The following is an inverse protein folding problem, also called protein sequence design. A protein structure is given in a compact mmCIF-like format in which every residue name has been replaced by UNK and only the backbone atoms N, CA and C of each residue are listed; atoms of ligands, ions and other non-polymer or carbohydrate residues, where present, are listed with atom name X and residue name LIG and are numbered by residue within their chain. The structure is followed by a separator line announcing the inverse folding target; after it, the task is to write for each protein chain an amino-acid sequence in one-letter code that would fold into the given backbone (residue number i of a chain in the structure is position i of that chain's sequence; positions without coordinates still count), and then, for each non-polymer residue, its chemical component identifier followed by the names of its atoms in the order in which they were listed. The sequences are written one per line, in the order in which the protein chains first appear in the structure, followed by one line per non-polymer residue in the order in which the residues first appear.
data_IF_416989110917
#
_entry.id   IF_416989110917
#
_cell.length_a   1.000
_cell.length_b   1.000
_cell.length_c   1.000
_cell.angle_alpha   90.00
_cell.angle_beta   90.00
_cell.angle_gamma   90.00
#
_symmetry.space_group_name_H-M   'P 1'
#
loop_
_entity.id
_entity.type
_entity.pdbx_description
1 polymer ?
#
# COMPACT_ATOMS: atom_id res chain seq x y z
N UNK A 1 -8.88 3.99 15.74
CA UNK A 1 -7.58 3.34 16.28
C UNK A 1 -6.70 3.73 15.73
N UNK A 2 -5.34 3.63 16.82
CA UNK A 2 -3.97 4.05 16.20
C UNK A 2 -3.66 3.32 14.94
N UNK A 3 -2.31 4.17 14.01
CA UNK A 3 -1.71 3.15 13.31
C UNK A 3 -0.44 2.72 14.09
N UNK A 4 -0.24 1.75 13.31
CA UNK A 4 0.76 0.71 14.34
C UNK A 4 2.04 0.68 13.14
N UNK A 5 2.67 2.08 12.92
CA UNK A 5 3.81 1.81 11.97
C UNK A 5 5.11 1.74 12.27
N UNK A 6 5.74 0.57 12.64
CA UNK A 6 6.87 0.47 13.15
C UNK A 6 8.36 1.27 12.21
N UNK A 7 9.28 1.64 12.50
CA UNK A 7 10.66 2.02 11.69
C UNK A 7 11.13 0.50 11.53
N UNK A 8 10.77 -0.70 11.46
CA UNK A 8 11.71 -1.52 10.98
C UNK A 8 10.53 -1.90 9.74
N UNK A 9 9.40 -1.42 9.38
CA UNK A 9 8.70 -1.37 7.90
C UNK A 9 9.32 -0.37 7.20
N UNK A 10 10.24 0.61 7.31
CA UNK A 10 11.07 1.16 6.20
C UNK A 10 12.12 0.73 6.11
N UNK A 11 12.52 0.64 4.98
CA UNK A 11 13.68 -0.01 4.35
C UNK A 11 13.90 1.15 3.02
N UNK A 12 15.68 0.93 3.44
CA UNK A 12 16.06 2.05 2.76
C UNK A 12 17.66 2.49 3.22
N UNK A 13 18.43 2.87 2.21
CA UNK A 13 20.00 3.80 2.53
C UNK A 13 19.48 4.99 3.64
N UNK A 14 20.50 4.93 4.41
CA UNK A 14 20.33 6.14 5.39
C UNK A 14 20.78 7.55 4.31
N UNK A 15 21.37 7.58 3.44
CA UNK A 15 21.13 8.93 2.52
C UNK A 15 20.36 8.40 1.17
N UNK A 16 20.37 9.00 0.44
CA UNK A 16 19.40 9.04 -0.50
C UNK A 16 19.38 8.19 -1.48
N UNK A 17 18.44 7.08 -1.59
CA UNK A 17 18.51 5.48 -2.22
C UNK A 17 17.01 5.54 -1.97
N UNK A 18 17.08 4.36 -2.07
CA UNK A 18 15.59 3.37 -2.41
C UNK A 18 15.12 3.03 -1.17
N UNK A 19 13.97 3.57 -1.27
CA UNK A 19 13.20 2.80 0.03
C UNK A 19 11.88 2.43 -0.32
N UNK A 20 11.36 1.26 0.67
CA UNK A 20 10.34 0.35 0.67
C UNK A 20 9.62 0.47 1.84
N UNK A 21 8.21 0.97 1.94
CA UNK A 21 7.44 0.87 2.92
C UNK A 21 6.24 -0.05 2.97
N UNK A 22 6.67 -0.88 3.88
CA UNK A 22 6.00 -2.01 4.28
C UNK A 22 4.56 -1.38 5.29
N UNK A 23 3.28 -1.38 5.08
CA UNK A 23 2.32 -1.01 6.17
C UNK A 23 1.74 -2.14 6.73
N UNK A 24 2.24 -3.44 6.67
CA UNK A 24 1.52 -4.07 7.70
C UNK A 24 -0.50 -4.56 7.28
N UNK A 25 -0.97 -4.35 8.68
CA UNK A 25 -2.51 -5.00 8.52
C UNK A 25 -2.62 -3.50 9.17
N UNK A 26 -3.26 -2.68 8.47
CA UNK A 26 -3.48 -1.56 8.91
C UNK A 26 -4.83 -0.98 8.57
N UNK A 27 -5.74 0.26 8.68
CA UNK A 27 -6.72 0.77 8.09
C UNK A 27 -5.56 2.23 7.48
N UNK A 28 -6.05 3.28 6.46
CA UNK A 28 -5.33 4.48 6.39
C UNK A 28 -5.14 5.21 7.71
N UNK A 29 -3.92 6.14 7.70
CA UNK A 29 -3.75 6.72 8.80
C UNK A 29 -2.23 7.83 8.55
N UNK A 30 -2.24 8.54 9.02
CA UNK A 30 -1.31 9.59 8.75
C UNK A 30 0.19 9.48 8.95
N UNK A 31 0.27 8.83 10.28
CA UNK A 31 1.60 7.94 10.28
C UNK A 31 1.92 6.81 9.22
N UNK A 32 1.30 6.09 8.48
CA UNK A 32 1.55 5.69 6.93
C UNK A 32 2.32 6.58 6.28
N UNK A 33 0.69 7.32 5.97
CA UNK A 33 1.20 8.48 4.94
C UNK A 33 2.13 9.05 5.00
N UNK A 34 2.62 9.42 5.82
CA UNK A 34 4.29 10.27 6.34
C UNK A 34 5.24 9.44 5.86
N UNK A 35 5.11 8.00 6.65
CA UNK A 35 6.21 7.26 6.19
C UNK A 35 6.18 6.84 4.92
N UNK A 36 5.14 6.99 4.24
CA UNK A 36 5.57 6.58 2.94
C UNK A 36 5.69 7.73 1.77
N UNK A 37 5.71 8.90 2.14
CA UNK A 37 6.54 10.06 1.40
C UNK A 37 7.20 9.74 0.19
N UNK A 38 7.14 9.79 -0.86
CA UNK A 38 8.17 9.65 -1.81
C UNK A 38 8.76 8.62 -2.17
N UNK A 39 8.17 7.21 -1.74
CA UNK A 39 9.12 6.19 -1.46
C UNK A 39 8.87 5.36 -2.75
N UNK A 40 9.72 4.84 -3.33
CA UNK A 40 9.87 4.14 -4.30
C UNK A 40 8.99 2.73 -4.23
N UNK A 41 8.45 2.16 -3.57
CA UNK A 41 7.62 1.26 -3.44
C UNK A 41 6.97 1.47 -1.95
N UNK A 42 5.61 1.35 -2.02
CA UNK A 42 5.03 1.22 -1.17
C UNK A 42 3.95 -0.54 -1.22
N UNK A 43 3.58 -1.30 -0.04
CA UNK A 43 3.27 -2.48 -0.07
C UNK A 43 2.26 -2.49 1.08
N UNK A 44 1.37 -2.37 0.74
CA UNK A 44 -0.24 -1.90 1.57
C UNK A 44 -0.97 -2.62 1.20
N UNK A 45 -1.91 -2.98 2.51
CA UNK A 45 -3.05 -4.03 2.88
C UNK A 45 -4.13 -3.26 1.83
N UNK A 46 -4.53 -4.33 1.66
CA UNK A 46 -5.82 -4.27 0.26
C UNK A 46 -6.53 -5.96 1.32
N UNK A 47 -7.35 -5.99 1.96
CA UNK A 47 -7.88 -6.96 2.89
C UNK A 47 -9.14 -7.02 1.44
N UNK A 48 -10.19 -5.89 1.72
CA UNK A 48 -11.20 -5.52 1.21
C UNK A 48 -11.13 -5.11 -0.36
N UNK A 49 -11.98 -5.81 -1.59
CA UNK A 49 -12.05 -5.08 -2.55
C UNK A 49 -12.77 -3.78 -2.83
N UNK A 50 -14.20 -4.18 -2.32
CA UNK A 50 -14.96 -2.68 -2.76
C UNK A 50 -15.28 -1.55 -1.63
N UNK A 51 -15.41 -0.80 -2.58
CA UNK A 51 -15.77 0.62 -1.71
C UNK A 51 -16.44 0.24 -0.57
N UNK A 52 -17.48 -0.15 -0.67
CA UNK A 52 -18.54 -0.41 0.34
C UNK A 52 -17.92 -1.17 1.22
N UNK A 53 -17.09 -1.43 1.79
CA UNK A 53 -16.42 -2.49 2.80
C UNK A 53 -15.56 -1.88 3.42
N UNK A 54 -15.54 -0.04 3.19
CA UNK A 54 -14.60 0.90 4.00
C UNK A 54 -14.80 0.85 5.65
N UNK A 55 -16.56 0.60 6.12
CA UNK A 55 -16.59 0.58 7.57
C UNK A 55 -16.23 -0.76 8.04
N UNK A 56 -15.97 -1.95 7.49
CA UNK A 56 -16.04 -3.06 7.66
C UNK A 56 -14.66 -2.76 7.95
N UNK A 57 -13.57 -2.47 7.07
CA UNK A 57 -12.43 -2.36 6.98
C UNK A 57 -11.51 -1.39 7.81
N UNK A 58 -12.33 -0.34 8.21
CA UNK A 58 -11.80 0.16 9.30
C UNK A 58 -12.37 -0.55 11.21
N UNK A 59 -13.51 -1.47 11.15
CA UNK A 59 -13.75 -1.85 12.15
C UNK A 59 -12.49 -3.26 12.24
N UNK A 60 -11.96 -3.66 11.59
CA UNK A 60 -10.97 -4.79 11.87
C UNK A 60 -9.58 -4.37 11.37
N UNK A 61 -9.71 -2.90 11.38
CA UNK A 61 -7.84 -2.18 10.86
C UNK A 61 -7.53 -2.95 9.79
N UNK A 62 -8.15 -2.94 8.61
CA UNK A 62 -7.70 -2.82 7.53
C UNK A 62 -8.08 -2.16 6.44
N UNK A 63 -7.66 -1.76 5.23
CA UNK A 63 -7.98 -0.97 4.16
C UNK A 63 -8.66 -1.78 3.38
N UNK A 64 -9.15 -1.03 2.18
CA UNK A 64 -9.92 -1.57 1.15
C UNK A 64 -8.64 -1.23 -0.05
N UNK A 65 -8.81 -1.38 -1.20
CA UNK A 65 -7.87 -1.58 -2.50
C UNK A 65 -8.06 0.25 -3.05
N UNK A 66 -9.38 0.54 -3.13
CA UNK A 66 -9.69 2.00 -3.18
C UNK A 66 -8.26 3.17 -2.17
N UNK A 67 -8.71 2.54 -0.42
CA UNK A 67 -7.77 3.35 0.53
C UNK A 67 -6.52 2.99 0.29
N UNK A 68 -5.82 2.53 0.21
CA UNK A 68 -4.63 2.02 -0.08
C UNK A 68 -4.33 2.76 -1.06
N UNK A 69 -4.47 2.78 -2.94
CA UNK A 69 -4.58 3.63 -3.63
C UNK A 69 -4.14 5.40 -3.29
N UNK A 70 -5.76 5.57 -2.70
CA UNK A 70 -5.70 6.91 -2.03
C UNK A 70 -4.26 7.60 -1.64
N UNK A 71 -3.91 6.56 -0.41
CA UNK A 71 -2.62 6.45 0.06
C UNK A 71 -1.55 6.80 -0.42
N UNK A 72 -1.06 5.68 -1.35
CA UNK A 72 0.07 5.92 -2.11
C UNK A 72 -0.27 7.53 -3.16
N UNK A 73 -1.41 7.56 -3.61
CA UNK A 73 -1.69 8.79 -4.22
C UNK A 73 -1.13 10.35 -3.39
N UNK A 74 -1.61 10.57 -2.09
CA UNK A 74 -1.32 11.43 -1.36
C UNK A 74 -0.04 11.39 -0.73
N UNK A 75 0.55 9.63 -1.10
CA UNK A 75 2.07 9.79 -0.25
C UNK A 75 3.19 10.20 -1.10
N UNK A 76 2.47 10.67 -2.58
CA UNK A 76 3.51 10.62 -3.87
C UNK A 76 4.34 9.29 -4.15
N UNK A 77 4.12 7.89 -3.54
CA UNK A 77 4.46 6.81 -3.80
C UNK A 77 5.13 6.37 -5.66
N UNK A 78 6.17 6.19 -5.87
CA UNK A 78 6.42 5.57 -6.78
C UNK A 78 5.62 4.21 -7.82
N UNK A 79 5.37 3.90 -6.65
CA UNK A 79 4.52 2.42 -6.94
C UNK A 79 4.08 2.00 -5.47
N UNK A 80 2.65 1.04 -5.87
CA UNK A 80 2.17 0.32 -5.16
C UNK A 80 1.48 -0.78 -5.21
N UNK A 81 2.35 -2.07 -4.53
CA UNK A 81 1.94 -3.16 -4.00
C UNK A 81 0.72 -3.78 -3.26
N UNK A 82 -0.31 -3.95 -3.53
CA UNK A 82 -1.64 -4.36 -2.95
C UNK A 82 -1.16 -5.70 -1.94
N UNK A 83 -1.39 -6.19 -0.87
CA UNK A 83 -1.31 -7.43 -0.36
C UNK A 83 -2.39 -7.51 0.66
N UNK A 84 -2.25 -8.92 0.98
CA UNK A 84 -3.43 -8.96 2.92
C UNK A 84 -4.72 -9.32 2.19
N UNK A 85 -4.77 -10.25 1.07
CA UNK A 85 -6.39 -10.31 0.85
C UNK A 85 -6.86 -10.68 1.55
N UNK A 86 -8.44 -10.47 1.65
CA UNK A 86 -9.40 -11.74 2.43
C UNK A 86 -9.23 -12.88 1.30
N UNK A 87 -9.36 -13.98 2.64
CA UNK A 87 -9.99 -15.34 1.67
C UNK A 87 -10.80 -15.41 0.93
N UNK A 88 -11.78 -14.68 1.29
CA UNK A 88 -13.00 -14.15 0.48
C UNK A 88 -12.94 -13.71 -1.22
N UNK A 89 -12.00 -13.30 -1.35
CA UNK A 89 -11.17 -12.54 -2.88
C UNK A 89 -10.64 -14.19 -3.75
N UNK A 90 -11.30 -14.24 -4.43
CA UNK A 90 -10.52 -15.68 -5.52
C UNK A 90 -9.52 -14.81 -6.05
N UNK A 91 -9.80 -14.16 -6.69
CA UNK A 91 -8.69 -13.03 -7.77
C UNK A 91 -8.73 -11.75 -7.47
N UNK A 92 -7.48 -11.25 -6.85
CA UNK A 92 -7.43 -9.73 -6.86
C UNK A 92 -7.07 -8.82 -8.02
N UNK A 93 -6.76 -9.69 -9.16
CA UNK A 93 -7.10 -8.62 -10.38
C UNK A 93 -8.04 -8.24 -10.80
N UNK A 94 -9.72 -8.92 -10.51
CA UNK A 94 -10.77 -8.39 -10.23
C UNK A 94 -11.17 -7.01 -9.80
N UNK A 95 -10.53 -6.55 -8.45
CA UNK A 95 -10.85 -5.39 -7.58
C UNK A 95 -9.73 -4.67 -8.17
N UNK A 96 -8.59 -4.92 -8.85
CA UNK A 96 -7.34 -3.69 -9.31
C UNK A 96 -7.72 -2.48 -9.83
N UNK A 97 -8.34 -2.59 -10.99
CA UNK A 97 -9.25 -1.49 -11.55
C UNK A 97 -9.55 -0.50 -10.58
N UNK A 98 -10.00 -0.90 -9.49
CA UNK A 98 -10.61 0.42 -8.42
C UNK A 98 -9.20 1.05 -8.26
N UNK A 99 -8.68 0.23 -7.57
CA UNK A 99 -6.96 1.24 -6.93
C UNK A 99 -6.37 1.94 -8.60
N UNK A 100 -6.28 1.45 -9.53
CA UNK A 100 -5.96 1.74 -10.56
C UNK A 100 -6.69 3.24 -10.67
N UNK A 101 -7.69 3.68 -11.11
CA UNK A 101 -8.40 4.98 -11.17
C UNK A 101 -7.94 5.47 -10.12
N UNK A 102 -7.19 5.97 -8.77
CA UNK A 102 -7.44 6.38 -8.18
C UNK A 102 -5.31 6.61 -8.01
N UNK A 103 -4.86 5.51 -8.39
CA UNK A 103 -3.48 5.20 -8.51
C UNK A 103 -2.80 4.23 -9.61
N UNK A 104 -2.80 4.88 -10.91
CA UNK A 104 -2.65 3.90 -12.22
C UNK A 104 -1.24 3.06 -11.78
N UNK A 105 -0.38 3.44 -11.13
CA UNK A 105 0.82 2.31 -11.38
C UNK A 105 0.58 1.07 -10.07
N UNK A 106 -0.84 0.86 -9.16
CA UNK A 106 -1.07 0.03 -8.60
C UNK A 106 -0.85 -1.16 -9.12
N UNK A 107 -0.81 -2.04 -8.73
CA UNK A 107 0.03 -3.53 -9.15
C UNK A 107 -0.93 -4.04 -7.44
N UNK A 108 -0.79 -5.75 -7.76
CA UNK A 108 -1.49 -7.12 -6.85
C UNK A 108 0.18 -7.04 -7.06
N UNK A 109 0.01 -7.40 -5.00
CA UNK A 109 1.57 -8.45 -4.65
C UNK A 109 0.87 -9.53 -4.39
N UNK A 110 2.05 -10.34 -4.67
CA UNK A 110 1.91 -12.03 -4.37
C UNK A 110 3.55 -12.48 -4.15
N UNK A 111 2.81 -13.52 -2.99
CA UNK A 111 4.26 -14.46 -2.93
C UNK A 111 5.29 -14.50 -3.74
N UNK A 112 6.90 -14.13 -3.80
CA UNK A 112 7.67 -14.29 -4.70
C UNK A 112 7.54 -13.14 -5.46
N UNK A 113 6.40 -12.20 -5.62
CA UNK A 113 6.71 -10.93 -6.41
C UNK A 113 7.95 -10.05 -6.22
N UNK A 114 8.96 -9.52 -7.45
CA UNK A 114 9.88 -9.36 -7.48
C UNK A 114 9.82 -7.77 -8.68
N UNK A 115 10.84 -6.52 -8.13
CA UNK A 115 10.71 -5.64 -8.92
C UNK A 115 12.44 -4.95 -8.28
N UNK A 116 12.93 -4.76 -9.63
CA UNK A 116 14.51 -4.19 -9.54
C UNK A 116 13.99 -2.42 -9.97
N UNK A 117 14.43 -1.92 -8.41
CA UNK A 117 14.37 -0.71 -8.42
C UNK A 117 16.06 0.11 -8.29
N UNK A 118 15.43 1.37 -9.06
CA UNK A 118 16.77 1.91 -9.62
C UNK A 118 16.74 3.21 -8.58
N UNK A 119 18.13 3.85 -8.70
CA UNK A 119 18.24 5.25 -7.47
C UNK A 119 17.77 5.88 -8.51
N UNK A 120 17.16 7.07 -8.17
CA UNK A 120 16.54 7.95 -9.14
C UNK A 120 17.37 9.37 -8.77
N UNK A 121 18.13 9.86 -9.92
CA UNK A 121 18.82 11.46 -9.85
C UNK A 121 18.14 12.52 -8.97
N UNK A 122 18.43 13.33 -8.32
CA UNK A 122 17.72 14.26 -8.01
C UNK A 122 17.85 15.16 -8.70
#
# INVERSE_FOLDING_TARGET
GECAVSPAQVLGAPRRGLSVVFSGDTTPCAALEQAAQGTDLLICDATYGLPEQEPQAKQWGHSTFGQSAALAARAGAQRLWLTHYSPMITDPEEYLPLAQEIFPAAECGFDGKRITLQFREA
#
